data_IF_848456935489
#
_entry.id   IF_848456935489
#
_cell.length_a   1.000
_cell.length_b   1.000
_cell.length_c   1.000
_cell.angle_alpha   90.00
_cell.angle_beta   90.00
_cell.angle_gamma   90.00
#
_symmetry.space_group_name_H-M   'P 1'
#
loop_
_entity.id
_entity.type
_entity.pdbx_description
1 polymer ?
#
# COMPACT_ATOMS: atom_id res chain seq x y z
N UNK A 1 -26.66 -25.53 -11.36
CA UNK A 1 -25.98 -25.52 -11.07
C UNK A 1 -24.91 -26.64 -11.10
N UNK A 2 -24.16 -26.78 -11.77
CA UNK A 2 -22.96 -28.00 -11.85
C UNK A 2 -22.02 -27.28 -11.01
N UNK A 3 -21.74 -28.55 -9.99
CA UNK A 3 -20.89 -28.78 -9.31
C UNK A 3 -19.46 -28.53 -9.90
N UNK A 4 -18.92 -27.35 -9.93
CA UNK A 4 -17.41 -27.78 -10.25
C UNK A 4 -16.67 -27.51 -9.37
N UNK A 5 -16.61 -28.63 -8.91
CA UNK A 5 -15.88 -29.14 -7.67
C UNK A 5 -14.48 -29.94 -8.46
N UNK A 6 -13.69 -29.78 -9.23
CA UNK A 6 -12.04 -29.65 -9.89
C UNK A 6 -11.45 -29.22 -9.31
N UNK A 7 -10.04 -29.49 -9.04
CA UNK A 7 -9.21 -28.72 -8.46
C UNK A 7 -8.76 -27.46 -9.00
N UNK A 8 -9.24 -27.06 -10.39
CA UNK A 8 -8.67 -26.35 -11.77
C UNK A 8 -9.42 -25.93 -12.30
N UNK A 9 -9.77 -24.14 -12.36
CA UNK A 9 -10.12 -23.69 -13.01
C UNK A 9 -9.99 -23.30 -14.47
N UNK A 10 -10.72 -22.94 -14.83
CA UNK A 10 -10.45 -22.40 -16.58
C UNK A 10 -10.55 -20.82 -16.76
N UNK A 11 -9.64 -20.39 -17.38
CA UNK A 11 -9.96 -18.97 -17.72
C UNK A 11 -9.44 -18.68 -19.03
N UNK A 12 -10.73 -18.09 -19.91
CA UNK A 12 -10.48 -18.20 -21.25
C UNK A 12 -9.62 -16.42 -21.49
N UNK A 13 -8.87 -16.80 -22.90
CA UNK A 13 -8.17 -15.38 -22.73
C UNK A 13 -8.63 -15.22 -24.20
N UNK A 14 -9.24 -14.09 -24.50
CA UNK A 14 -9.03 -13.88 -26.18
C UNK A 14 -8.12 -13.02 -26.54
N UNK A 15 -7.72 -12.85 -27.65
CA UNK A 15 -6.98 -11.68 -28.31
C UNK A 15 -7.86 -11.11 -29.19
N UNK A 16 -8.06 -9.54 -28.85
CA UNK A 16 -8.98 -8.86 -29.91
C UNK A 16 -8.09 -7.74 -30.56
N UNK A 17 -8.82 -6.93 -31.44
CA UNK A 17 -8.47 -5.81 -31.87
C UNK A 17 -8.73 -4.04 -31.33
N UNK A 18 -7.60 -3.48 -31.25
CA UNK A 18 -7.67 -2.58 -30.50
C UNK A 18 -8.49 -1.37 -31.06
N UNK A 19 -9.48 -1.26 -32.22
CA UNK A 19 -10.37 -1.02 -32.56
C UNK A 19 -11.92 -1.24 -31.37
N UNK A 20 -11.82 -2.86 -30.87
CA UNK A 20 -12.80 -3.27 -30.29
C UNK A 20 -12.59 -2.84 -28.45
N UNK A 21 -11.51 -2.37 -28.26
CA UNK A 21 -11.14 -2.01 -27.05
C UNK A 21 -10.45 -0.58 -26.86
N UNK A 22 -11.20 0.41 -27.05
CA UNK A 22 -10.85 2.48 -27.37
C UNK A 22 -10.08 2.48 -25.99
N UNK A 23 -8.84 2.77 -25.98
CA UNK A 23 -8.68 3.89 -24.71
C UNK A 23 -8.10 2.26 -23.78
N UNK A 24 -8.27 1.20 -24.00
CA UNK A 24 -7.83 -0.24 -22.78
C UNK A 24 -6.74 -1.17 -23.91
N UNK A 25 -6.00 -1.74 -22.69
CA UNK A 25 -4.77 -2.75 -23.05
C UNK A 25 -5.63 -3.89 -22.84
N UNK A 26 -6.60 -3.94 -21.93
CA UNK A 26 -6.78 -5.08 -21.61
C UNK A 26 -7.96 -4.54 -20.78
N UNK A 27 -9.33 -6.12 -20.49
CA UNK A 27 -10.31 -6.14 -19.82
C UNK A 27 -10.77 -7.56 -19.40
N UNK A 28 -11.30 -7.47 -18.08
CA UNK A 28 -11.52 -8.22 -17.54
C UNK A 28 -13.16 -8.47 -17.33
N UNK A 29 -13.94 -9.66 -18.35
CA UNK A 29 -15.04 -9.41 -17.74
C UNK A 29 -15.90 -11.05 -17.43
N UNK A 30 -16.99 -10.95 -16.68
CA UNK A 30 -17.43 -11.70 -16.19
C UNK A 30 -18.38 -12.43 -16.95
N UNK A 31 -18.73 -14.13 -17.10
CA UNK A 31 -19.87 -14.23 -17.69
C UNK A 31 -20.74 -14.71 -16.49
N UNK A 32 -22.15 -14.00 -16.01
CA UNK A 32 -22.65 -14.28 -14.78
C UNK A 32 -23.65 -15.64 -15.03
N UNK A 33 -23.58 -15.95 -16.14
CA UNK A 33 -24.33 -17.09 -16.02
C UNK A 33 -23.79 -18.60 -15.92
N UNK A 34 -22.65 -18.54 -16.20
CA UNK A 34 -21.41 -19.78 -15.97
C UNK A 34 -20.98 -19.51 -14.88
N UNK A 35 -20.96 -18.25 -13.94
CA UNK A 35 -19.83 -17.88 -12.95
C UNK A 35 -18.98 -17.91 -13.25
N UNK A 36 -18.06 -17.19 -14.52
CA UNK A 36 -16.85 -17.36 -14.81
C UNK A 36 -16.60 -16.29 -15.02
N UNK A 37 -14.99 -15.70 -14.94
CA UNK A 37 -14.32 -15.17 -15.66
C UNK A 37 -13.24 -15.22 -16.69
N UNK A 38 -13.17 -14.27 -17.58
CA UNK A 38 -12.53 -14.38 -19.05
C UNK A 38 -11.93 -13.08 -18.96
N UNK A 39 -10.79 -12.85 -20.40
CA UNK A 39 -9.80 -11.93 -20.54
C UNK A 39 -10.36 -11.20 -21.59
N UNK A 40 -10.29 -10.16 -21.99
CA UNK A 40 -9.89 -9.58 -23.73
C UNK A 40 -8.55 -8.80 -23.42
N UNK A 41 -7.70 -9.39 -24.39
CA UNK A 41 -6.57 -8.57 -24.65
C UNK A 41 -6.00 -7.87 -26.05
N UNK A 42 -5.80 -6.84 -26.13
CA UNK A 42 -5.47 -6.06 -27.01
C UNK A 42 -4.26 -6.99 -27.80
N UNK A 43 -4.30 -6.84 -29.00
CA UNK A 43 -2.76 -8.25 -29.81
C UNK A 43 -1.72 -8.19 -29.59
N UNK A 44 -1.55 -6.92 -29.51
CA UNK A 44 0.09 -5.70 -29.07
C UNK A 44 0.25 -6.13 -27.27
N UNK A 45 -0.50 -6.24 -26.70
CA UNK A 45 -0.20 -6.75 -25.12
C UNK A 45 -0.47 -8.16 -24.78
N UNK A 46 -0.50 -9.02 -25.60
CA UNK A 46 -0.65 -10.41 -25.30
C UNK A 46 0.46 -11.24 -24.82
N UNK A 47 1.92 -10.05 -25.15
CA UNK A 47 2.69 -10.89 -23.98
C UNK A 47 3.67 -9.85 -22.88
N UNK A 48 2.60 -8.66 -22.43
CA UNK A 48 3.01 -7.85 -21.57
C UNK A 48 2.63 -8.51 -19.67
N UNK A 49 3.28 -8.71 -18.78
CA UNK A 49 2.87 -9.19 -18.32
C UNK A 49 1.75 -8.57 -16.99
N UNK A 50 2.40 -7.18 -16.61
CA UNK A 50 1.86 -6.53 -16.08
C UNK A 50 0.30 -5.11 -16.81
N UNK A 51 0.45 -6.34 -18.00
CA UNK A 51 -1.39 -6.08 -18.32
C UNK A 51 -2.41 -7.43 -18.20
N UNK A 52 -1.43 -8.70 -18.32
CA UNK A 52 -2.15 -9.95 -18.68
C UNK A 52 -2.40 -10.90 -17.50
N UNK A 53 -1.35 -10.48 -16.34
CA UNK A 53 -1.54 -11.11 -15.26
C UNK A 53 -2.16 -9.61 -14.16
N UNK A 54 -2.27 -8.35 -14.74
CA UNK A 54 -3.48 -7.66 -13.31
C UNK A 54 -4.58 -7.91 -13.94
N UNK A 55 -5.19 -8.11 -15.25
CA UNK A 55 -6.68 -8.80 -15.50
C UNK A 55 -6.53 -10.03 -14.97
N UNK A 56 -5.82 -10.90 -14.68
CA UNK A 56 -5.68 -11.88 -14.52
C UNK A 56 -6.05 -12.02 -12.57
N UNK A 57 -5.42 -11.02 -11.98
CA UNK A 57 -5.78 -10.57 -10.94
C UNK A 57 -7.07 -10.23 -10.28
N UNK A 58 -7.74 -9.45 -11.35
CA UNK A 58 -9.19 -9.54 -11.63
C UNK A 58 -9.83 -10.29 -11.58
N UNK A 59 -9.90 -11.38 -12.10
CA UNK A 59 -10.36 -12.73 -12.43
C UNK A 59 -10.39 -13.46 -11.35
N UNK A 60 -9.03 -13.44 -10.31
CA UNK A 60 -8.87 -14.13 -9.08
C UNK A 60 -9.64 -13.85 -8.12
N UNK A 61 -9.89 -12.27 -8.46
CA UNK A 61 -10.95 -11.84 -7.03
C UNK A 61 -11.57 -11.54 -7.42
N UNK A 62 -12.66 -11.71 -8.52
CA UNK A 62 -14.13 -12.07 -9.50
C UNK A 62 -14.54 -13.35 -8.74
N UNK A 63 -13.56 -14.34 -8.39
CA UNK A 63 -14.00 -15.89 -8.40
C UNK A 63 -14.16 -15.71 -6.72
N UNK A 64 -13.41 -14.68 -5.76
CA UNK A 64 -13.79 -14.36 -4.55
C UNK A 64 -15.13 -13.65 -4.13
N UNK A 65 -15.99 -13.56 -4.71
CA UNK A 65 -17.58 -13.06 -5.02
C UNK A 65 -17.31 -11.96 -3.83
N UNK A 66 -17.10 -12.21 -2.95
CA UNK A 66 -17.62 -11.29 -1.59
C UNK A 66 -17.54 -9.82 -1.58
N UNK A 67 -16.10 -9.16 -2.27
CA UNK A 67 -16.31 -8.02 -2.46
C UNK A 67 -16.80 -7.60 -4.27
N UNK A 68 -17.49 -8.24 -4.42
CA UNK A 68 -17.86 -8.19 -5.77
C UNK A 68 -19.72 -7.20 -5.69
N UNK A 69 -20.30 -6.30 -6.65
CA UNK A 69 -21.19 -5.42 -6.06
C UNK A 69 -21.60 -4.75 -4.99
N UNK A 70 -19.90 -4.20 -4.27
CA UNK A 70 -20.33 -3.59 -3.17
C UNK A 70 -19.03 -1.55 -3.61
N UNK A 71 -19.75 -0.75 -3.11
CA UNK A 71 -19.16 0.11 -4.32
C UNK A 71 -18.03 0.45 -3.36
N UNK A 72 -17.76 0.67 -1.86
CA UNK A 72 -16.97 1.14 -0.60
C UNK A 72 -15.71 -0.27 -0.90
N UNK A 73 -15.42 -1.23 -1.95
CA UNK A 73 -15.08 -2.12 -2.25
C UNK A 73 -13.67 -1.84 -3.97
N UNK A 74 -14.76 -1.38 -4.59
CA UNK A 74 -14.16 -1.25 -5.64
C UNK A 74 -13.06 -0.07 -6.10
N UNK A 75 -13.08 0.37 -5.19
CA UNK A 75 -11.46 1.25 -5.62
C UNK A 75 -10.49 0.62 -5.05
N UNK A 76 -10.92 -0.47 -4.22
CA UNK A 76 -9.42 -1.68 -3.68
C UNK A 76 -9.30 -2.65 -5.10
N UNK A 77 -10.10 -2.84 -6.29
CA UNK A 77 -10.05 -3.93 -7.55
C UNK A 77 -8.54 -3.44 -7.86
N UNK A 78 -7.87 -2.36 -8.34
CA UNK A 78 -6.88 -2.71 -9.21
C UNK A 78 -6.00 -2.65 -8.33
N UNK A 79 -5.69 -2.10 -7.23
CA UNK A 79 -4.49 -2.43 -6.25
C UNK A 79 -4.38 -4.07 -5.96
N UNK A 80 -5.46 -4.71 -6.00
CA UNK A 80 -5.21 -6.30 -6.02
C UNK A 80 -4.84 -6.53 -7.37
N UNK A 81 -5.22 -6.00 -8.61
CA UNK A 81 -4.70 -6.50 -9.44
C UNK A 81 -3.23 -6.38 -9.72
N UNK A 82 -2.71 -4.87 -9.44
CA UNK A 82 -1.55 -4.60 -9.33
C UNK A 82 -0.64 -5.69 -8.39
N UNK A 83 -1.44 -5.88 -7.37
CA UNK A 83 -0.43 -6.46 -6.21
C UNK A 83 0.14 -7.99 -7.10
N UNK A 84 -1.14 -8.70 -7.27
CA UNK A 84 -1.05 -10.21 -8.43
C UNK A 84 -0.20 -9.96 -9.47
N UNK A 85 -0.10 -9.04 -10.36
CA UNK A 85 0.71 -8.74 -11.38
C UNK A 85 2.10 -8.38 -10.97
N UNK A 86 2.60 -7.58 -9.84
CA UNK A 86 3.72 -7.68 -9.05
C UNK A 86 4.35 -8.69 -8.45
N UNK A 87 3.69 -9.40 -7.92
CA UNK A 87 4.06 -10.96 -7.12
C UNK A 87 4.91 -11.31 -8.55
N UNK A 88 4.01 -11.55 -9.42
CA UNK A 88 4.58 -12.70 -10.64
C UNK A 88 5.69 -11.77 -11.26
N UNK A 89 5.38 -10.60 -11.70
CA UNK A 89 6.64 -10.22 -12.22
C UNK A 89 7.93 -10.01 -11.46
N UNK A 90 8.07 -9.61 -10.13
CA UNK A 90 8.84 -9.36 -8.88
C UNK A 90 9.57 -9.56 -7.88
N UNK A 91 8.70 -11.10 -7.91
CA UNK A 91 8.79 -11.87 -6.78
C UNK A 91 8.98 -13.25 -7.49
N UNK A 92 10.08 -14.27 -6.09
CA UNK A 92 10.15 -15.90 -6.90
C UNK A 92 8.68 -16.18 -6.65
N UNK A 93 7.53 -16.03 -6.56
CA UNK A 93 5.97 -16.62 -6.51
C UNK A 93 6.04 -17.65 -7.10
N UNK A 94 5.80 -17.36 -8.72
CA UNK A 94 5.58 -17.76 -9.96
C UNK A 94 7.05 -18.31 -10.49
N UNK A 95 8.06 -18.56 -9.88
CA UNK A 95 9.75 -18.57 -10.75
C UNK A 95 9.64 -19.54 -11.48
N UNK A 96 9.16 -20.75 -11.06
CA UNK A 96 8.76 -22.73 -11.39
C UNK A 96 8.28 -22.10 -12.66
N UNK A 97 7.06 -21.57 -12.51
CA UNK A 97 6.00 -21.42 -14.16
C UNK A 97 6.70 -20.20 -14.93
N UNK A 98 7.58 -19.18 -15.23
CA UNK A 98 8.09 -18.48 -15.56
C UNK A 98 9.71 -19.20 -16.38
N UNK A 99 10.26 -19.97 -15.59
CA UNK A 99 11.64 -20.94 -15.42
C UNK A 99 11.09 -22.06 -16.47
N UNK A 100 10.04 -22.54 -16.83
CA UNK A 100 8.87 -23.48 -17.64
C UNK A 100 8.89 -23.02 -18.78
N UNK A 101 8.48 -22.24 -19.15
CA UNK A 101 8.33 -21.37 -20.27
C UNK A 101 9.92 -20.28 -20.77
N UNK A 102 11.21 -19.99 -20.04
CA UNK A 102 11.92 -19.23 -20.44
C UNK A 102 11.71 -18.07 -20.23
N UNK A 103 10.33 -17.51 -19.20
CA UNK A 103 9.95 -15.86 -19.34
C UNK A 103 11.22 -15.36 -18.05
N UNK A 104 11.28 -14.14 -18.06
CA UNK A 104 12.42 -13.34 -17.22
C UNK A 104 11.99 -12.81 -15.89
N UNK A 105 12.73 -12.33 -14.99
CA UNK A 105 12.03 -11.90 -13.73
C UNK A 105 11.86 -10.18 -14.50
N UNK A 106 11.13 -9.49 -14.06
CA UNK A 106 11.25 -7.99 -13.93
C UNK A 106 11.41 -7.35 -12.35
N UNK A 107 11.45 -5.80 -12.72
CA UNK A 107 11.33 -5.15 -11.85
C UNK A 107 9.87 -4.82 -11.27
N UNK A 108 10.05 -4.14 -10.01
CA UNK A 108 8.43 -4.17 -9.55
C UNK A 108 7.89 -3.06 -9.79
N UNK A 109 6.53 -3.18 -10.36
CA UNK A 109 5.43 -1.79 -10.52
C UNK A 109 5.02 -1.06 -9.32
N UNK A 110 6.44 -0.57 -8.45
CA UNK A 110 5.90 -0.05 -7.87
C UNK A 110 6.16 1.49 -7.70
N UNK A 111 5.62 2.16 -8.19
CA UNK A 111 5.43 4.16 -8.38
C UNK A 111 5.80 4.76 -7.16
N UNK A 112 7.40 4.90 -6.66
CA UNK A 112 7.78 5.51 -5.75
C UNK A 112 7.40 7.11 -5.38
N UNK A 113 7.27 7.79 -6.59
CA UNK A 113 7.28 9.11 -6.25
C UNK A 113 5.47 9.25 -6.46
N UNK A 114 4.95 8.27 -6.87
CA UNK A 114 3.24 8.23 -6.22
C UNK A 114 2.93 7.78 -4.71
N UNK A 115 3.61 7.08 -4.63
CA UNK A 115 3.33 6.18 -3.25
C UNK A 115 4.01 6.95 -1.73
N UNK A 116 5.25 7.17 -2.37
CA UNK A 116 5.95 7.85 -0.54
C UNK A 116 5.65 9.75 -1.27
N UNK A 117 6.07 10.29 -2.49
CA UNK A 117 5.76 11.70 -2.92
C UNK A 117 4.70 12.29 -2.36
N UNK A 118 3.30 11.46 -2.87
CA UNK A 118 2.12 11.76 -2.40
C UNK A 118 1.90 10.82 -1.14
N UNK A 119 2.52 10.38 -0.02
CA UNK A 119 2.12 9.68 1.03
C UNK A 119 0.32 9.72 1.95
N UNK A 120 0.61 11.03 1.53
CA UNK A 120 -0.05 11.82 2.56
C UNK A 120 -1.85 12.20 1.89
N UNK A 121 -1.83 11.15 0.84
CA UNK A 121 -3.35 11.05 0.29
C UNK A 121 -3.74 9.90 1.45
N UNK A 122 -5.39 9.87 1.15
CA UNK A 122 -5.87 8.51 1.57
C UNK A 122 -5.01 7.62 0.83
N UNK A 123 -5.35 6.71 2.45
CA UNK A 123 -4.19 5.42 1.79
C UNK A 123 -4.99 4.41 0.57
N UNK A 124 -6.29 4.54 0.19
CA UNK A 124 -6.68 3.63 -1.32
C UNK A 124 -7.70 5.02 -1.17
N UNK A 125 -7.22 5.78 -2.56
CA UNK A 125 -8.11 7.10 -3.39
C UNK A 125 -8.28 6.76 -4.95
N UNK A 126 -9.75 6.14 -5.23
CA UNK A 126 -10.03 5.76 -6.42
C UNK A 126 -10.53 6.85 -7.11
N UNK A 127 -10.00 8.22 -6.88
CA UNK A 127 -10.72 9.40 -7.40
C UNK A 127 -9.73 9.95 -8.66
N UNK A 128 -10.17 9.95 -9.98
CA UNK A 128 -9.75 9.68 -11.34
C UNK A 128 -9.14 10.74 -11.39
N UNK A 129 -7.75 10.83 -11.93
CA UNK A 129 -6.47 11.71 -12.05
C UNK A 129 -5.89 12.37 -11.62
N UNK A 130 -6.33 11.84 -9.98
CA UNK A 130 -5.42 12.91 -8.79
C UNK A 130 -5.24 11.20 -7.75
N UNK A 131 -5.93 10.40 -7.46
CA UNK A 131 -5.62 9.08 -6.44
C UNK A 131 -5.04 8.49 -6.67
N UNK A 132 -4.78 7.50 -6.07
CA UNK A 132 -3.32 6.49 -5.53
C UNK A 132 -4.01 5.10 -6.31
N UNK A 133 -5.38 4.84 -7.32
CA UNK A 133 -5.78 4.09 -7.96
C UNK A 133 -5.44 2.70 -8.60
N UNK A 134 -4.38 2.68 -8.67
CA UNK A 134 -3.17 2.15 -9.00
C UNK A 134 -2.23 1.04 -7.93
N UNK A 135 -1.83 2.27 -7.50
CA UNK A 135 -0.34 2.78 -6.35
C UNK A 135 -0.45 2.36 -5.18
N UNK A 136 -1.85 2.24 -4.70
CA UNK A 136 -1.82 1.84 -2.84
C UNK A 136 -1.30 -0.08 -2.53
N UNK A 137 -1.03 -0.48 -3.74
CA UNK A 137 -0.95 -2.29 -3.83
C UNK A 137 0.20 -2.42 -2.72
N UNK A 138 1.47 -1.42 -2.50
CA UNK A 138 2.52 -1.98 -1.49
C UNK A 138 1.73 -2.79 0.01
N UNK A 139 0.75 -1.88 0.33
CA UNK A 139 0.32 -2.47 1.48
C UNK A 139 -0.83 -3.36 1.27
N UNK A 140 -1.03 -4.09 0.48
CA UNK A 140 -1.13 -5.53 0.34
C UNK A 140 0.00 -6.60 0.79
N UNK A 141 1.06 -6.06 -0.19
CA UNK A 141 2.62 -6.79 -0.12
C UNK A 141 3.07 -6.41 1.64
N UNK A 142 2.86 -5.39 2.05
CA UNK A 142 2.78 -5.54 3.38
C UNK A 142 2.30 -6.42 4.44
N UNK A 143 1.06 -6.53 4.14
CA UNK A 143 0.39 -7.02 4.66
C UNK A 143 0.13 -8.64 4.27
N UNK A 144 0.78 -9.37 3.28
CA UNK A 144 1.01 -10.57 3.17
C UNK A 144 2.59 -10.71 3.54
N UNK A 145 3.59 -10.10 3.55
CA UNK A 145 4.64 -10.64 3.70
C UNK A 145 5.07 -10.01 5.82
N UNK A 146 3.83 -10.00 6.40
CA UNK A 146 3.91 -9.55 7.75
C UNK A 146 5.65 -9.61 8.67
N UNK A 147 5.93 -8.47 8.23
CA UNK A 147 7.67 -8.32 8.71
C UNK A 147 6.97 -7.90 10.78
N UNK A 148 6.21 -7.42 10.75
CA UNK A 148 5.91 -7.59 11.95
C UNK A 148 5.58 -8.49 13.17
N UNK A 149 5.26 -10.08 12.32
CA UNK A 149 4.68 -10.97 12.81
C UNK A 149 3.05 -10.71 13.30
N UNK A 150 2.28 -9.92 12.75
CA UNK A 150 1.22 -9.58 13.40
C UNK A 150 -0.44 -10.60 13.22
N UNK A 151 -0.74 -11.25 14.39
CA UNK A 151 -1.42 -12.37 14.29
C UNK A 151 -2.85 -11.65 13.57
N UNK A 152 -2.77 -13.02 12.30
CA UNK A 152 -4.04 -13.14 11.32
C UNK A 152 -3.47 -12.44 9.84
N UNK A 153 -1.85 -12.04 10.02
CA UNK A 153 -1.43 -11.59 8.85
C UNK A 153 -0.54 -12.75 7.76
N UNK A 154 0.07 -12.73 6.68
CA UNK A 154 0.78 -13.53 6.00
C UNK A 154 0.49 -13.62 4.42
N UNK A 155 0.83 -14.93 4.06
CA UNK A 155 0.57 -15.35 2.61
C UNK A 155 -1.08 -15.05 2.27
N UNK A 156 -1.74 -15.45 3.24
CA UNK A 156 -3.61 -15.80 2.98
C UNK A 156 -4.07 -14.24 3.13
N UNK A 157 -3.65 -13.55 3.64
CA UNK A 157 -4.33 -12.37 4.18
C UNK A 157 -5.10 -11.70 3.25
N UNK A 158 -4.75 -11.48 2.17
CA UNK A 158 -5.84 -11.07 0.95
C UNK A 158 -7.18 -11.92 0.51
N UNK A 159 -7.09 -13.00 0.60
CA UNK A 159 -7.74 -14.08 0.13
C UNK A 159 -8.99 -14.02 1.56
N UNK A 160 -8.16 -14.09 3.08
CA UNK A 160 -8.99 -13.89 4.17
C UNK A 160 -9.57 -12.65 4.13
N UNK A 161 -8.73 -11.43 3.84
CA UNK A 161 -9.47 -10.19 4.31
C UNK A 161 -11.16 -10.53 3.24
N UNK A 162 -11.04 -11.06 2.03
CA UNK A 162 -12.30 -10.99 1.46
C UNK A 162 -13.28 -12.06 1.80
N UNK A 163 -12.67 -13.40 2.51
CA UNK A 163 -13.48 -13.94 2.75
C UNK A 163 -14.26 -13.77 3.64
N UNK A 164 -14.00 -13.17 5.00
CA UNK A 164 -14.49 -12.98 6.17
C UNK A 164 -15.08 -11.45 5.89
N UNK A 165 -15.49 -10.56 4.72
CA UNK A 165 -16.25 -9.74 4.42
C UNK A 165 -17.57 -9.50 4.87
N UNK A 166 -17.99 -8.87 5.49
CA UNK A 166 -19.54 -9.40 5.69
C UNK A 166 -20.35 -9.03 4.67
N UNK A 167 -21.09 -9.89 4.06
CA UNK A 167 -21.78 -9.63 2.69
C UNK A 167 -22.90 -8.41 2.90
N UNK A 168 -23.36 -8.02 2.00
CA UNK A 168 -24.10 -6.82 1.90
C UNK A 168 -24.00 -5.82 2.84
N UNK A 169 -22.56 -5.44 3.75
CA UNK A 169 -22.63 -4.50 4.31
C UNK A 169 -22.32 -3.02 3.80
N UNK A 170 -21.54 -3.28 2.55
CA UNK A 170 -20.93 -1.99 1.91
C UNK A 170 -19.94 -1.61 2.71
N UNK A 171 -19.16 -2.48 3.61
CA UNK A 171 -18.22 -2.11 4.29
C UNK A 171 -16.57 -1.66 3.76
N UNK A 172 -16.02 -1.14 4.19
CA UNK A 172 -14.53 -1.27 3.71
C UNK A 172 -13.25 -2.32 3.71
N UNK A 173 -12.32 -2.63 2.49
CA UNK A 173 -11.90 -3.52 3.21
C UNK A 173 -11.02 -3.39 4.42
N UNK A 174 -10.82 -2.15 5.22
CA UNK A 174 -9.71 -2.22 6.17
C UNK A 174 -11.11 -3.15 7.42
N UNK A 175 -12.41 -2.80 6.95
CA UNK A 175 -13.11 -3.78 8.26
C UNK A 175 -12.90 -5.41 8.44
N UNK A 176 -12.83 -5.83 6.88
CA UNK A 176 -12.34 -6.67 6.81
C UNK A 176 -11.00 -7.53 7.62
N UNK A 177 -10.21 -6.51 7.54
CA UNK A 177 -8.56 -7.06 8.13
C UNK A 177 -8.90 -6.77 9.36
N UNK A 178 -9.61 -5.78 10.18
CA UNK A 178 -9.95 -5.92 11.74
C UNK A 178 -10.53 -7.02 11.76
N UNK A 179 -11.01 -7.77 11.44
CA UNK A 179 -11.69 -9.23 11.98
C UNK A 179 -10.34 -9.91 11.87
N UNK A 180 -9.90 -9.66 10.86
CA UNK A 180 -8.31 -10.56 10.55
C UNK A 180 -7.66 -10.81 12.33
N UNK A 181 -7.30 -9.74 12.60
CA UNK A 181 -6.38 -8.89 13.61
C UNK A 181 -6.60 -9.90 14.77
N UNK A 182 -5.42 -10.10 15.37
CA UNK A 182 -5.73 -9.89 17.17
C UNK A 182 -4.54 -9.41 17.57
N UNK A 183 -4.79 -8.94 18.95
CA UNK A 183 -3.86 -8.40 19.86
C UNK A 183 -3.29 -7.06 19.17
N UNK A 184 -3.97 -6.38 17.72
CA UNK A 184 -2.86 -5.11 17.52
C UNK A 184 -4.29 -4.88 16.77
N UNK A 185 -4.62 -3.12 16.36
CA UNK A 185 -5.72 -2.64 15.66
C UNK A 185 -5.27 -2.19 14.04
N UNK A 186 -6.50 -2.22 13.50
CA UNK A 186 -5.88 -1.42 12.33
C UNK A 186 -4.88 -0.33 11.95
N UNK A 187 -5.10 0.59 12.97
CA UNK A 187 -4.75 1.21 13.00
C UNK A 187 -2.89 1.65 13.09
N UNK A 188 -2.76 0.35 14.36
CA UNK A 188 -1.20 0.05 14.16
C UNK A 188 -0.54 -0.39 12.90
N UNK A 189 -1.48 -1.69 12.64
CA UNK A 189 -1.07 -2.25 11.23
C UNK A 189 -0.55 -1.00 9.87
N UNK A 190 -1.41 0.04 10.23
CA UNK A 190 -1.47 1.25 8.93
C UNK A 190 0.07 1.87 9.56
N UNK A 191 -0.16 2.28 10.52
CA UNK A 191 0.90 2.86 10.89
C UNK A 191 2.37 2.24 10.88
N UNK A 192 2.45 0.98 11.10
CA UNK A 192 3.76 0.10 10.46
C UNK A 192 3.76 -0.02 9.59
N UNK A 193 2.89 -0.28 8.64
CA UNK A 193 3.01 -0.43 7.03
C UNK A 193 3.91 1.17 6.88
N UNK A 194 3.72 2.21 6.65
CA UNK A 194 3.87 3.76 6.92
C UNK A 194 5.51 3.27 7.22
N UNK A 195 5.60 2.98 8.54
CA UNK A 195 6.91 3.33 9.02
C UNK A 195 7.91 1.77 8.07
N UNK A 196 7.52 1.12 7.73
CA UNK A 196 8.39 0.16 6.41
C UNK A 196 8.24 1.07 5.72
N UNK A 197 7.25 1.78 5.18
CA UNK A 197 7.60 2.50 3.87
C UNK A 197 8.95 3.93 3.96
N UNK A 198 9.43 3.85 4.84
CA UNK A 198 10.55 4.88 5.26
C UNK A 198 11.71 4.42 4.83
N UNK A 199 11.92 3.13 4.47
CA UNK A 199 12.95 2.28 3.95
C UNK A 199 12.62 1.23 2.77
N UNK A 200 11.63 1.11 2.59
CA UNK A 200 10.48 0.31 1.47
C UNK A 200 10.92 -1.10 1.60
N UNK A 201 11.23 -1.74 3.61
CA UNK A 201 11.64 -3.07 4.02
C UNK A 201 10.25 -3.79 4.23
N UNK A 202 9.13 -3.49 3.24
CA UNK A 202 8.10 -4.50 3.49
C UNK A 202 8.18 -5.95 2.49
N UNK A 203 9.32 -6.67 2.98
CA UNK A 203 9.42 -7.60 2.81
C UNK A 203 9.37 -8.06 0.77
N UNK A 204 9.61 -6.61 0.28
CA UNK A 204 9.63 -6.83 -1.21
C UNK A 204 10.70 -6.16 -1.73
N UNK A 205 12.11 -7.35 -2.11
CA UNK A 205 13.65 -7.20 -2.62
C UNK A 205 13.67 -6.30 -3.41
N UNK A 206 12.77 -6.52 -4.79
CA UNK A 206 12.97 -5.36 -6.04
C UNK A 206 11.94 -3.95 -6.05
N UNK A 207 11.00 -3.67 -5.03
CA UNK A 207 10.33 -2.57 -4.84
C UNK A 207 11.50 -1.62 -3.86
N UNK A 208 12.03 -3.03 -2.72
CA UNK A 208 13.10 -1.82 -2.23
C UNK A 208 14.58 -1.25 -2.63
N UNK A 209 15.41 -2.20 -3.95
CA UNK A 209 16.00 -1.56 -4.32
C UNK A 209 15.93 -0.47 -5.59
N UNK A 210 14.48 -0.42 -6.21
CA UNK A 210 13.93 0.25 -6.36
C UNK A 210 14.15 2.24 -5.84
N UNK A 211 13.28 2.12 -4.31
CA UNK A 211 13.67 2.82 -3.53
C UNK A 211 15.22 3.34 -3.71
N UNK A 212 15.72 2.33 -3.15
CA UNK A 212 17.07 2.63 -2.84
C UNK A 212 17.91 3.74 -4.10
N UNK A 213 17.90 3.33 -5.23
CA UNK A 213 18.02 3.72 -6.59
C UNK A 213 17.25 5.27 -6.83
N UNK A 214 16.29 5.61 -5.98
CA UNK A 214 15.27 6.63 -6.30
C UNK A 214 14.72 7.62 -4.95
N UNK A 215 15.30 7.24 -4.16
CA UNK A 215 15.25 7.85 -2.97
C UNK A 215 15.67 9.61 -2.91
N UNK A 216 16.79 9.94 -3.74
CA UNK A 216 16.92 11.09 -3.70
C UNK A 216 16.11 12.07 -4.39
N UNK A 217 15.35 11.37 -5.32
CA UNK A 217 14.22 12.49 -6.48
C UNK A 217 13.08 12.18 -5.68
N UNK A 218 12.89 11.70 -4.54
CA UNK A 218 11.81 11.80 -3.86
C UNK A 218 11.21 12.91 -3.59
N UNK A 219 9.61 12.71 -3.11
CA UNK A 219 9.36 14.51 -2.12
C UNK A 219 9.09 14.20 -0.83
N UNK A 220 9.83 14.43 -0.74
CA UNK A 220 9.80 14.56 1.26
C UNK A 220 9.52 15.92 1.96
N UNK A 221 9.10 17.25 1.26
CA UNK A 221 8.83 18.43 1.32
C UNK A 221 7.50 18.31 2.19
N UNK A 222 7.23 17.56 3.78
CA UNK A 222 6.26 17.63 4.17
C UNK A 222 6.10 18.48 5.06
N UNK A 223 7.17 18.83 5.92
CA UNK A 223 7.26 20.30 6.75
C UNK A 223 7.58 21.53 6.64
N UNK A 224 7.06 22.37 7.24
CA UNK A 224 8.17 23.88 7.16
C UNK A 224 8.62 23.96 9.00
N UNK A 225 9.62 24.35 8.57
CA UNK A 225 10.74 25.17 9.65
C UNK A 225 9.75 26.35 10.21
N UNK A 226 10.03 26.41 11.94
CA UNK A 226 9.51 27.77 12.77
C UNK A 226 10.94 27.74 13.36
N UNK A 227 11.91 27.27 12.67
CA UNK A 227 13.58 27.86 13.36
C UNK A 227 13.55 27.14 15.17
N UNK A 228 14.69 26.76 15.68
CA UNK A 228 15.27 26.18 16.86
C UNK A 228 14.79 24.45 16.88
N UNK A 229 14.60 24.01 16.07
CA UNK A 229 13.86 22.33 15.54
C UNK A 229 12.37 22.14 15.50
N UNK A 230 12.05 23.32 15.62
CA UNK A 230 10.62 23.59 15.50
C UNK A 230 10.08 23.14 14.08
N UNK A 231 9.17 22.41 13.54
CA UNK A 231 8.54 22.40 11.86
C UNK A 231 6.58 22.03 12.69
N UNK A 232 6.30 22.46 11.32
CA UNK A 232 4.73 22.52 11.04
C UNK A 232 4.59 21.64 10.19
N UNK A 233 3.51 20.89 9.92
CA UNK A 233 2.96 20.44 8.90
C UNK A 233 2.19 21.06 7.29
N UNK A 234 3.07 20.45 6.25
CA UNK A 234 2.21 21.97 5.26
C UNK A 234 0.90 21.18 5.18
N UNK A 235 0.16 22.58 5.15
CA UNK A 235 -1.35 22.00 4.59
C UNK A 235 -1.64 21.05 3.78
N UNK A 236 -1.48 21.69 2.92
CA UNK A 236 -1.34 20.72 1.55
C UNK A 236 -0.95 19.36 1.28
N UNK A 237 -0.42 18.75 2.75
CA UNK A 237 0.72 17.25 2.81
C UNK A 237 0.45 17.35 3.72
N UNK A 238 -0.86 17.66 4.50
CA UNK A 238 -1.36 16.72 5.88
C UNK A 238 -1.48 15.66 5.58
N UNK A 239 -1.21 14.31 6.17
CA UNK A 239 -1.85 13.20 6.46
C UNK A 239 -3.15 13.13 6.45
N UNK A 240 -3.72 12.48 5.25
CA UNK A 240 -5.23 12.70 5.41
C UNK A 240 -5.38 10.89 5.63
N UNK A 241 -6.84 10.42 5.52
CA UNK A 241 -7.75 9.31 6.28
C UNK A 241 -6.23 8.33 6.06
N UNK A 242 -5.96 7.51 6.91
CA UNK A 242 -4.90 6.06 7.01
C UNK A 242 -3.82 6.42 5.71
N UNK A 243 -3.62 8.25 5.76
CA UNK A 243 -1.98 8.29 4.66
C UNK A 243 -1.27 9.20 5.69
N UNK A 244 0.16 9.31 5.30
CA UNK A 244 1.64 9.79 6.20
C UNK A 244 2.16 10.52 5.71
N UNK A 245 3.01 10.92 6.57
CA UNK A 245 4.55 11.69 6.60
C UNK A 245 5.30 11.27 6.64
N UNK A 246 6.58 11.13 5.69
CA UNK A 246 8.02 10.49 5.80
C UNK A 246 8.42 11.92 5.96
N UNK A 247 9.61 11.73 6.92
CA UNK A 247 10.71 12.68 6.56
C UNK A 247 11.90 12.00 7.18
N UNK A 248 13.00 12.49 6.45
CA UNK A 248 14.27 12.23 6.63
C UNK A 248 14.66 12.94 7.51
N UNK A 249 15.56 13.01 8.29
CA UNK A 249 16.41 13.45 9.40
C UNK A 249 17.95 13.67 8.64
N UNK A 250 18.21 14.51 9.08
CA UNK A 250 19.65 14.72 9.19
C UNK A 250 20.33 15.05 10.52
N UNK A 251 20.98 13.79 11.18
CA UNK A 251 21.17 13.35 12.49
C UNK A 251 22.43 14.62 12.85
N UNK A 252 22.41 15.18 14.01
CA UNK A 252 23.56 16.07 14.16
C UNK A 252 24.09 16.17 15.56
N UNK A 253 23.61 14.82 16.28
CA UNK A 253 24.34 14.00 17.68
C UNK A 253 24.20 12.76 17.63
N UNK A 254 24.69 11.89 18.63
CA UNK A 254 24.29 10.73 18.91
C UNK A 254 23.06 9.83 19.46
N UNK A 255 22.13 10.95 19.23
CA UNK A 255 20.48 10.46 19.86
C UNK A 255 19.85 11.96 19.17
N UNK A 256 18.75 11.31 18.81
CA UNK A 256 17.28 12.07 18.36
C UNK A 256 16.05 11.96 19.34
N UNK A 257 15.90 13.17 19.61
CA UNK A 257 14.50 13.71 20.34
C UNK A 257 13.53 14.18 19.50
N UNK A 258 12.21 13.27 19.62
CA UNK A 258 10.59 14.04 18.69
C UNK A 258 9.71 14.23 19.85
N UNK A 259 9.21 15.21 19.64
CA UNK A 259 7.78 15.80 20.41
C UNK A 259 6.70 16.13 19.36
N UNK A 260 6.29 15.56 19.40
CA UNK A 260 4.89 15.87 18.56
C UNK A 260 3.60 16.53 19.94
N UNK A 261 3.24 17.80 18.49
CA UNK A 261 2.19 18.40 19.63
C UNK A 261 1.35 18.68 18.28
N UNK A 262 0.03 19.17 18.97
CA UNK A 262 -1.30 20.07 18.02
C UNK A 262 -2.02 18.95 17.12
N UNK A 263 -1.79 17.78 17.15
CA UNK A 263 -2.36 16.17 16.26
C UNK A 263 -4.04 16.40 16.91
N UNK A 264 -4.49 17.62 16.19
CA UNK A 264 -5.68 17.92 15.98
C UNK A 264 -6.53 16.08 15.25
N UNK A 265 -6.10 14.63 16.02
CA UNK A 265 -6.58 13.92 15.52
C UNK A 265 -5.88 12.77 16.23
N UNK A 266 -6.28 11.12 16.22
CA UNK A 266 -5.75 9.99 16.59
C UNK A 266 -4.62 10.17 15.31
N UNK A 267 -3.49 9.36 15.36
CA UNK A 267 -2.65 9.62 15.06
C UNK A 267 -0.88 7.73 15.66
N UNK A 268 -0.30 7.60 14.44
CA UNK A 268 0.63 6.58 14.93
C UNK A 268 2.15 7.11 14.19
N UNK A 269 2.74 7.47 15.50
CA UNK A 269 4.13 7.55 15.20
C UNK A 269 5.24 6.57 15.50
N UNK A 270 6.41 6.89 14.69
CA UNK A 270 7.80 6.60 14.61
C UNK A 270 8.55 6.91 14.26
N UNK A 271 10.17 6.63 14.90
CA UNK A 271 11.60 6.76 14.24
C UNK A 271 11.87 6.07 13.71
N UNK A 272 12.44 5.73 12.82
CA UNK A 272 12.74 4.74 11.95
C UNK A 272 14.19 4.69 11.63
N UNK A 273 15.22 3.67 11.97
CA UNK A 273 16.08 3.97 11.54
C UNK A 273 16.66 2.55 11.07
N UNK A 274 17.86 2.83 9.97
CA UNK A 274 18.36 2.40 9.17
C UNK A 274 20.06 1.88 9.38
N UNK A 275 20.32 1.11 10.01
CA UNK A 275 21.83 0.60 10.02
C UNK A 275 22.17 0.19 9.18
N UNK A 276 23.71 0.33 8.87
CA UNK A 276 24.91 -0.03 7.68
C UNK A 276 24.64 -0.97 7.08
N UNK A 277 24.39 -2.35 7.93
CA UNK A 277 23.84 -3.73 7.55
C UNK A 277 22.65 -3.90 7.14
N UNK A 278 22.15 -2.80 6.77
CA UNK A 278 20.74 -2.82 6.28
C UNK A 278 19.67 -2.80 7.04
N UNK A 279 19.56 -3.54 8.26
CA UNK A 279 18.78 -3.44 9.29
C UNK A 279 17.94 -2.44 9.51
N UNK A 280 16.44 -2.49 9.29
CA UNK A 280 15.55 -1.37 10.25
C UNK A 280 15.20 -1.67 11.63
N UNK A 281 15.35 -0.40 12.44
CA UNK A 281 14.43 -0.74 13.57
C UNK A 281 13.51 0.82 14.10
N UNK A 282 12.31 0.48 14.77
CA UNK A 282 11.12 0.94 14.87
C UNK A 282 10.95 1.31 16.42
N UNK A 283 11.16 2.91 16.49
CA UNK A 283 10.76 3.11 17.59
C UNK A 283 9.40 4.04 17.92
N UNK A 284 8.17 3.45 18.13
CA UNK A 284 7.19 3.72 18.84
C UNK A 284 7.20 5.48 19.43
N UNK A 285 6.36 6.30 18.91
CA UNK A 285 5.99 7.80 19.72
C UNK A 285 5.15 7.33 20.49
N UNK A 286 5.15 7.87 21.60
CA UNK A 286 4.06 6.71 22.65
C UNK A 286 3.85 8.14 23.63
N UNK A 287 2.55 8.90 23.80
CA UNK A 287 2.31 10.27 24.33
C UNK A 287 2.97 11.11 23.34
N UNK A 288 3.32 11.25 22.56
CA UNK A 288 3.57 12.21 21.62
C UNK A 288 5.34 12.38 21.74
N UNK A 289 5.93 11.42 22.70
CA UNK A 289 7.31 11.53 22.54
C UNK A 289 8.40 10.32 22.19
N UNK A 290 9.12 10.48 21.68
CA UNK A 290 10.28 8.84 21.61
C UNK A 290 11.49 9.96 21.75
N UNK A 291 12.63 8.81 21.70
CA UNK A 291 14.03 9.00 21.74
C UNK A 291 14.11 7.68 21.29
N UNK A 292 15.58 7.57 20.61
CA UNK A 292 16.45 6.86 19.51
C UNK A 292 17.83 7.03 19.41
N UNK A 293 19.03 6.12 20.44
CA UNK A 293 20.30 6.73 19.92
C UNK A 293 20.47 6.22 18.41
N UNK A 294 21.87 6.86 17.79
CA UNK A 294 21.79 6.75 16.32
C UNK A 294 23.75 6.49 16.64
N UNK A 295 23.89 5.33 15.63
CA UNK A 295 25.10 5.05 15.34
C UNK A 295 25.70 6.03 14.16
N UNK A 296 27.16 5.93 14.14
CA UNK A 296 27.73 6.39 13.00
C UNK A 296 27.25 6.18 11.69
N UNK A 297 26.62 7.13 10.73
CA UNK A 297 26.32 6.07 9.89
C UNK A 297 24.89 5.32 9.29
N UNK A 298 24.19 5.59 10.25
CA UNK A 298 23.05 5.14 10.25
C UNK A 298 21.92 6.24 10.09
N UNK A 299 21.02 6.04 9.15
CA UNK A 299 20.13 6.92 8.56
C UNK A 299 18.88 6.66 9.78
N UNK A 300 17.99 7.79 9.58
CA UNK A 300 17.22 8.15 10.88
C UNK A 300 15.92 8.95 9.74
N UNK A 301 14.31 8.59 9.75
CA UNK A 301 13.30 9.23 9.44
C UNK A 301 12.18 9.24 10.20
N UNK A 302 11.88 10.41 10.94
CA UNK A 302 10.27 9.97 11.24
C UNK A 302 9.14 10.05 10.20
N UNK A 303 7.95 9.08 10.60
CA UNK A 303 7.12 8.89 10.75
C UNK A 303 5.67 9.15 10.88
N UNK A 304 4.76 9.96 10.93
CA UNK A 304 3.80 10.06 11.06
C UNK A 304 2.55 9.96 10.12
N UNK A 305 1.54 9.02 10.18
CA UNK A 305 0.14 8.29 10.05
C UNK A 305 -0.96 8.95 10.69
N UNK A 306 -2.19 9.42 10.30
CA UNK A 306 -3.11 10.12 10.30
C UNK A 306 -4.06 8.44 10.56
N UNK A 307 -4.41 8.01 11.77
CA UNK A 307 -4.63 7.05 11.91
C UNK A 307 -6.10 6.70 13.24
N UNK A 308 -7.22 7.78 12.50
CA UNK A 308 -8.05 7.63 13.35
C UNK A 308 -9.26 6.29 13.31
N UNK A 309 -10.60 6.59 14.37
CA UNK A 309 -11.06 4.98 13.70
C UNK A 309 -11.30 4.61 12.52
N UNK A 310 -11.98 3.41 12.04
CA UNK A 310 -12.43 3.00 10.80
C UNK A 310 -13.85 3.69 10.19
N UNK A 311 -14.19 4.22 9.31
CA UNK A 311 -15.26 4.64 8.84
C UNK A 311 -15.54 4.14 7.32
N UNK A 312 -16.97 3.88 7.22
CA UNK A 312 -17.26 3.68 5.58
C UNK A 312 -17.36 4.60 4.55
N UNK A 313 -16.32 5.04 3.86
CA UNK A 313 -16.35 5.98 2.99
C UNK A 313 -16.50 5.39 1.22
N UNK A 314 -17.01 5.83 0.83
CA UNK A 314 -16.52 5.75 -0.79
C UNK A 314 -15.30 6.39 -1.36
N UNK A 315 -14.27 5.03 -2.24
CA UNK A 315 -12.93 5.42 -2.52
C UNK A 315 -12.89 6.40 -3.89
N UNK A 316 -14.15 6.11 -4.59
CA UNK A 316 -14.09 7.02 -5.70
C UNK A 316 -14.88 8.73 -5.52
N UNK A 317 -15.34 8.52 -4.24
CA UNK A 317 -15.55 10.20 -3.87
C UNK A 317 -15.18 10.35 -2.29
N UNK A 318 -13.98 10.61 -1.99
CA UNK A 318 -13.62 10.90 -0.90
C UNK A 318 -14.06 11.98 -0.04
N UNK A 319 -14.69 12.13 1.10
CA UNK A 319 -15.38 12.78 1.79
C UNK A 319 -14.34 13.65 2.56
N UNK A 320 -15.53 14.92 2.76
CA UNK A 320 -14.27 16.24 2.93
C UNK A 320 -13.72 16.14 4.18
N UNK A 321 -14.00 15.44 5.27
CA UNK A 321 -13.76 14.83 6.91
C UNK A 321 -12.42 14.14 6.78
N UNK A 322 -12.62 12.58 5.54
CA UNK A 322 -11.35 12.54 5.69
C UNK A 322 -10.15 12.53 4.65
N UNK A 323 -10.70 14.26 4.21
CA UNK A 323 -9.80 14.86 3.20
C UNK A 323 -8.96 15.79 4.18
N UNK A 324 -9.18 16.13 5.17
CA UNK A 324 -8.97 17.48 5.87
C UNK A 324 -7.73 17.48 6.40
N UNK A 325 -7.05 16.25 6.81
CA UNK A 325 -5.76 15.80 7.00
C UNK A 325 -5.63 16.42 8.26
N UNK A 326 -4.33 15.55 8.78
CA UNK A 326 -3.72 15.74 10.67
C UNK A 326 -2.80 16.97 10.65
N UNK A 327 -3.78 18.10 11.03
CA UNK A 327 -2.57 18.83 11.74
C UNK A 327 -1.97 18.83 12.87
N UNK A 328 0.13 18.35 12.72
CA UNK A 328 0.16 18.50 13.71
C UNK A 328 1.78 19.41 13.51
N UNK A 329 2.57 19.60 14.94
CA UNK A 329 3.98 20.12 15.03
C UNK A 329 4.83 18.97 15.85
N UNK A 330 6.18 19.07 15.09
CA UNK A 330 7.16 18.82 15.72
C UNK A 330 7.99 18.97 16.06
N UNK A 331 8.80 19.30 17.49
CA UNK A 331 10.15 19.63 18.10
C UNK A 331 10.98 18.30 18.20
N UNK A 332 12.55 18.62 16.95
CA UNK A 332 13.48 17.66 17.19
C UNK A 332 14.35 18.23 18.26
N UNK A 333 15.40 17.66 18.92
CA UNK A 333 16.70 17.57 19.06
C UNK A 333 17.22 16.60 18.68
N UNK A 334 18.96 16.92 18.66
CA UNK A 334 19.53 16.21 17.92
C UNK A 334 20.01 15.82 16.13
N UNK A 335 18.69 16.40 15.55
CA UNK A 335 18.59 16.45 14.04
C UNK A 335 17.93 17.47 13.67
N UNK A 336 17.81 17.51 12.64
CA UNK A 336 16.65 18.80 11.74
C UNK A 336 16.29 17.99 10.68
N UNK A 337 15.21 18.36 9.73
CA UNK A 337 14.56 17.85 8.32
C UNK A 337 15.58 18.64 7.37
#
# INVERSE_FOLDING_TARGET
MSSNDGPYYKTNLYKVDANAMPGAAAQTWTDASAGLAYLKIVGQYMTTPGVIVHEFGHAMHYSEKNWIDQTRTGAWWEPIANFIADLYIATPTCASAKRAYNLPDGDSLIELKKVIGDSFQVLVDGTSGSGNYYQSWPFLSYLQSNPDSYSGLGDATLLNMIRKYRLNSDETPLHSLERLLSGVTVQKVVGRYWAHMAFVDIGHAKAQSMFNAQRNSLNYANVDSNGNGKYTVKSARAPRYMGANIVPLKVTGGNVDVSVTGSGGAYTATLVVKGQDGKVRYTDVVNGKANVSVASGEEVMFVIANTPPLVLYDPFKIPADLNRGLSYSIQLTGATV
#
